data_IF_746125589938
#
_entry.id   IF_746125589938
#
_cell.length_a   1.000
_cell.length_b   1.000
_cell.length_c   1.000
_cell.angle_alpha   90.00
_cell.angle_beta   90.00
_cell.angle_gamma   90.00
#
_symmetry.space_group_name_H-M   'P 1'
#
loop_
_entity.id
_entity.type
_entity.pdbx_description
1 polymer ?
#
# COMPACT_ATOMS: atom_id res chain seq x y z
N UNK A 1 22.64 -28.89 3.30
CA UNK A 1 22.76 -28.57 2.06
C UNK A 1 23.11 -27.14 2.35
N UNK A 2 23.52 -26.23 1.70
CA UNK A 2 23.49 -24.69 2.09
C UNK A 2 23.29 -23.76 0.81
N UNK A 3 23.15 -22.12 1.14
CA UNK A 3 22.78 -21.45 -0.29
C UNK A 3 23.73 -20.80 -0.21
N UNK A 4 24.23 -21.24 -1.61
CA UNK A 4 25.31 -20.48 -2.61
C UNK A 4 24.38 -19.21 -3.29
N UNK A 5 25.10 -18.00 -3.49
CA UNK A 5 25.33 -16.85 -4.00
C UNK A 5 26.12 -16.85 -5.18
N UNK A 6 25.83 -16.73 -6.23
CA UNK A 6 26.19 -16.78 -7.36
C UNK A 6 26.52 -15.62 -8.33
N UNK A 7 27.82 -14.51 -8.70
CA UNK A 7 27.58 -14.13 -9.68
C UNK A 7 27.71 -14.14 -11.10
N UNK A 8 26.61 -13.75 -12.11
CA UNK A 8 26.04 -14.07 -13.05
C UNK A 8 27.09 -13.38 -14.00
N UNK A 9 27.33 -13.83 -15.51
CA UNK A 9 28.45 -12.67 -16.27
C UNK A 9 27.65 -11.12 -16.64
N UNK A 10 26.03 -11.34 -16.62
CA UNK A 10 24.81 -10.42 -17.10
C UNK A 10 24.61 -9.40 -15.53
N UNK A 11 25.95 -9.66 -14.26
CA UNK A 11 25.80 -8.98 -13.09
C UNK A 11 24.91 -9.44 -12.18
N UNK A 12 23.69 -10.12 -12.63
CA UNK A 12 23.06 -10.71 -11.39
C UNK A 12 23.63 -11.53 -10.42
N UNK A 13 23.03 -11.99 -9.57
CA UNK A 13 23.28 -12.54 -8.58
C UNK A 13 22.36 -13.93 -8.08
N UNK A 14 22.24 -14.66 -9.03
CA UNK A 14 21.98 -16.33 -8.72
C UNK A 14 21.93 -16.94 -7.16
N UNK A 15 20.84 -17.35 -6.62
CA UNK A 15 20.87 -17.86 -5.34
C UNK A 15 20.69 -19.54 -5.56
N UNK A 16 21.03 -20.39 -5.05
CA UNK A 16 21.39 -21.86 -5.22
C UNK A 16 21.08 -22.35 -3.99
N UNK A 17 20.65 -23.76 -4.11
CA UNK A 17 20.70 -24.43 -3.11
C UNK A 17 21.78 -25.52 -3.37
N UNK A 18 22.93 -25.75 -2.89
CA UNK A 18 23.90 -26.89 -3.16
C UNK A 18 24.17 -27.99 -2.08
N UNK A 19 24.69 -28.91 -2.68
CA UNK A 19 25.10 -30.03 -1.25
C UNK A 19 26.39 -30.48 -1.93
N UNK A 20 27.40 -31.26 -0.93
CA UNK A 20 28.47 -31.63 -1.20
C UNK A 20 28.56 -32.81 -1.39
N UNK A 21 28.84 -34.05 -2.10
CA UNK A 21 28.95 -35.23 -2.57
C UNK A 21 30.54 -35.63 -2.60
N UNK A 22 31.07 -36.33 -2.13
CA UNK A 22 32.45 -37.12 -2.20
C UNK A 22 32.96 -36.00 -3.11
N UNK A 23 33.52 -35.12 -1.55
CA UNK A 23 33.85 -34.05 -2.07
C UNK A 23 33.83 -32.64 -3.19
N UNK A 24 32.77 -32.80 -4.03
CA UNK A 24 32.14 -32.10 -5.28
C UNK A 24 31.08 -31.55 -4.62
N UNK A 25 30.86 -30.34 -5.18
CA UNK A 25 29.59 -29.29 -4.77
C UNK A 25 28.57 -29.49 -6.08
N UNK A 26 27.56 -30.08 -6.21
CA UNK A 26 25.91 -30.56 -6.86
C UNK A 26 25.23 -29.35 -6.37
N UNK A 27 25.01 -28.42 -7.44
CA UNK A 27 23.66 -27.75 -7.48
C UNK A 27 22.36 -28.63 -6.94
N UNK A 28 21.65 -28.46 -5.98
CA UNK A 28 20.52 -29.72 -5.75
C UNK A 28 19.32 -28.94 -6.46
N UNK A 29 18.72 -27.20 -6.39
CA UNK A 29 17.42 -26.35 -6.76
C UNK A 29 18.73 -24.60 -6.88
N UNK A 30 18.24 -24.16 -8.41
CA UNK A 30 18.11 -23.08 -8.54
C UNK A 30 16.98 -21.83 -7.56
N UNK A 31 16.95 -21.45 -7.03
CA UNK A 31 15.95 -20.49 -6.37
C UNK A 31 15.32 -19.34 -7.38
N UNK A 32 16.09 -18.86 -7.63
CA UNK A 32 16.27 -17.30 -8.85
C UNK A 32 17.96 -16.51 -8.95
N UNK A 33 17.21 -15.44 -9.26
CA UNK A 33 18.38 -14.61 -9.74
C UNK A 33 17.63 -12.75 -9.68
N UNK A 34 18.49 -12.12 -8.88
CA UNK A 34 18.10 -11.03 -8.93
C UNK A 34 19.13 -9.98 -8.59
N UNK A 35 19.05 -8.95 -9.20
CA UNK A 35 20.13 -7.97 -8.98
C UNK A 35 20.03 -6.83 -7.68
N UNK A 36 18.96 -6.80 -7.53
CA UNK A 36 18.98 -5.64 -6.15
C UNK A 36 19.01 -6.33 -4.82
N UNK A 37 19.82 -5.79 -3.83
CA UNK A 37 20.02 -6.36 -2.43
C UNK A 37 19.01 -7.15 -2.15
N UNK A 38 17.63 -6.39 -1.63
CA UNK A 38 16.22 -6.93 -1.21
C UNK A 38 15.89 -8.37 -1.93
N UNK A 39 15.70 -7.77 -3.79
CA UNK A 39 15.46 -9.32 -3.74
C UNK A 39 15.95 -10.86 -3.54
N UNK A 40 17.67 -10.47 -3.13
CA UNK A 40 18.56 -11.46 -2.94
C UNK A 40 18.66 -11.60 -1.75
N UNK A 41 18.00 -11.13 -1.02
CA UNK A 41 17.77 -11.63 0.50
C UNK A 41 16.42 -12.25 0.78
N UNK A 42 15.39 -11.80 -0.16
CA UNK A 42 13.75 -12.52 -0.06
C UNK A 42 14.53 -14.66 -1.03
N UNK A 43 15.09 -14.02 -2.04
CA UNK A 43 15.55 -15.86 -2.60
C UNK A 43 16.41 -16.46 -1.28
N UNK A 44 17.05 -15.74 -0.59
CA UNK A 44 17.79 -16.55 0.57
C UNK A 44 17.26 -17.38 1.71
N UNK A 45 16.74 -16.28 1.96
CA UNK A 45 15.12 -17.06 2.95
C UNK A 45 14.36 -18.02 2.57
N UNK A 46 13.92 -17.95 0.82
CA UNK A 46 13.74 -19.07 -0.15
C UNK A 46 14.41 -20.38 0.35
N UNK A 47 15.74 -20.24 -0.05
CA UNK A 47 16.55 -20.79 0.15
C UNK A 47 17.29 -21.82 1.47
N UNK A 48 16.79 -20.92 2.13
CA UNK A 48 16.86 -21.72 3.77
C UNK A 48 15.76 -22.46 3.77
N UNK A 49 14.48 -21.95 3.67
CA UNK A 49 12.94 -23.00 3.73
C UNK A 49 12.97 -24.04 2.88
N UNK A 50 13.75 -23.59 1.57
CA UNK A 50 13.83 -24.89 0.81
C UNK A 50 14.88 -26.29 1.39
N UNK A 51 16.17 -25.60 1.53
CA UNK A 51 16.57 -26.73 2.95
C UNK A 51 15.89 -27.23 3.72
N UNK A 52 14.87 -26.90 4.37
CA UNK A 52 14.51 -27.09 5.31
C UNK A 52 13.47 -28.20 5.01
N UNK A 53 13.08 -27.80 4.08
CA UNK A 53 11.56 -28.85 3.57
C UNK A 53 12.43 -30.02 2.91
N UNK A 54 13.36 -30.14 2.25
CA UNK A 54 14.04 -31.29 1.49
C UNK A 54 15.13 -31.80 2.20
N UNK A 55 15.31 -31.00 3.49
CA UNK A 55 16.18 -32.09 4.56
C UNK A 55 14.73 -32.97 5.42
N UNK A 56 14.03 -33.12 5.62
CA UNK A 56 13.19 -33.45 6.20
C UNK A 56 13.52 -33.33 7.34
N UNK A 57 14.19 -33.32 8.14
CA UNK A 57 14.47 -32.99 9.59
C UNK A 57 13.16 -32.03 10.08
N UNK A 58 12.74 -32.94 11.15
CA UNK A 58 11.69 -32.14 11.84
C UNK A 58 12.24 -31.31 12.87
N UNK A 59 11.96 -30.01 13.24
CA UNK A 59 12.93 -28.77 14.10
C UNK A 59 11.80 -29.37 15.34
N UNK A 60 12.72 -29.62 16.41
CA UNK A 60 12.24 -30.33 17.59
C UNK A 60 11.71 -29.50 18.50
N UNK A 61 11.96 -27.49 18.17
CA UNK A 61 11.24 -26.71 18.83
C UNK A 61 11.27 -25.59 17.70
N UNK A 62 9.73 -24.34 18.10
CA UNK A 62 9.74 -23.63 16.72
C UNK A 62 10.87 -22.52 16.83
N UNK A 63 11.06 -22.26 15.34
CA UNK A 63 12.52 -20.88 15.40
C UNK A 63 11.18 -19.65 16.30
N UNK A 64 12.14 -19.10 16.95
CA UNK A 64 12.33 -17.59 17.18
C UNK A 64 11.42 -17.01 16.17
N UNK A 65 11.66 -16.88 15.03
CA UNK A 65 10.79 -16.16 13.95
C UNK A 65 9.60 -16.51 13.98
N UNK A 66 9.18 -17.70 13.99
CA UNK A 66 7.92 -18.01 13.54
C UNK A 66 7.11 -17.67 14.92
N UNK A 67 7.78 -18.29 16.41
CA UNK A 67 6.94 -17.76 17.62
C UNK A 67 6.82 -16.27 17.60
N UNK A 68 7.66 -15.39 16.96
CA UNK A 68 7.73 -14.01 17.33
C UNK A 68 6.59 -13.53 15.51
N UNK A 69 6.69 -14.07 14.82
CA UNK A 69 5.43 -13.84 13.69
C UNK A 69 3.75 -14.45 13.94
N UNK A 70 4.07 -15.53 15.14
CA UNK A 70 2.95 -15.94 15.43
C UNK A 70 1.81 -14.86 16.68
N UNK A 71 2.89 -14.29 17.91
CA UNK A 71 2.98 -12.91 18.47
C UNK A 71 2.74 -12.12 17.59
N UNK A 72 2.78 -11.61 16.67
CA UNK A 72 2.21 -10.36 16.01
C UNK A 72 1.12 -10.80 15.30
N UNK A 73 0.64 -12.03 14.69
CA UNK A 73 -0.75 -12.19 13.81
C UNK A 73 -1.88 -11.95 15.09
N UNK A 74 -1.24 -12.94 16.38
CA UNK A 74 -2.18 -12.92 17.63
C UNK A 74 -2.38 -11.50 18.60
N UNK A 75 -1.98 -10.21 18.21
CA UNK A 75 -2.01 -9.49 18.81
C UNK A 75 -2.60 -8.08 17.59
N UNK A 76 -2.41 -8.48 16.64
CA UNK A 76 -3.16 -8.04 15.50
C UNK A 76 -5.02 -8.22 16.20
N UNK A 77 -5.88 -7.09 16.01
CA UNK A 77 -7.64 -6.67 16.29
C UNK A 77 -8.15 -6.49 15.60
N UNK A 78 -9.05 -6.35 15.35
CA UNK A 78 -10.51 -5.95 13.98
C UNK A 78 -10.20 -4.33 13.77
N UNK A 79 -9.75 -3.89 14.98
CA UNK A 79 -9.04 -2.43 15.04
C UNK A 79 -7.53 -1.85 13.77
N UNK A 80 -6.73 -2.70 13.57
CA UNK A 80 -5.68 -3.18 13.02
C UNK A 80 -5.90 -3.30 11.81
N UNK A 81 -7.16 -3.26 11.05
CA UNK A 81 -7.35 -4.05 9.46
C UNK A 81 -8.26 -2.53 9.71
N UNK A 82 -7.20 -1.79 8.28
CA UNK A 82 -8.08 -0.49 8.00
C UNK A 82 -7.97 -1.30 6.09
N UNK A 83 -9.81 -0.63 5.83
CA UNK A 83 -9.68 -0.74 4.67
C UNK A 83 -9.48 0.84 3.87
N UNK A 84 -8.49 0.29 2.75
CA UNK A 84 -7.55 1.03 1.95
C UNK A 84 -8.23 1.18 0.68
N UNK A 85 -9.20 0.57 0.15
CA UNK A 85 -9.23 1.15 -1.64
C UNK A 85 -9.55 2.21 -1.83
N UNK A 86 -10.94 2.92 -0.88
CA UNK A 86 -11.25 4.03 -1.76
C UNK A 86 -10.17 5.36 -1.91
N UNK A 87 -9.15 4.84 -0.93
CA UNK A 87 -7.93 5.72 -1.09
C UNK A 87 -6.87 5.26 -2.05
N UNK A 88 -7.06 4.13 -2.77
CA UNK A 88 -5.85 3.79 -3.55
C UNK A 88 -6.66 4.16 -4.60
N UNK A 89 -7.71 4.04 -5.11
CA UNK A 89 -8.39 4.51 -6.40
C UNK A 89 -8.62 5.97 -6.30
N UNK A 90 -9.37 6.74 -5.37
CA UNK A 90 -10.40 8.26 -5.50
C UNK A 90 -8.79 9.09 -4.75
N UNK A 91 -8.44 8.71 -4.25
CA UNK A 91 -6.70 9.60 -3.91
C UNK A 91 -6.15 9.84 -4.97
N UNK A 92 -5.69 8.47 -5.90
CA UNK A 92 -5.17 9.25 -6.80
C UNK A 92 -5.48 10.08 -8.37
N UNK A 93 -6.86 9.92 -8.11
CA UNK A 93 -7.73 11.08 -8.95
C UNK A 93 -8.04 12.64 -7.75
N UNK A 94 -7.90 12.78 -6.86
CA UNK A 94 -7.72 13.81 -6.65
C UNK A 94 -6.72 14.73 -6.72
N UNK A 95 -5.23 13.55 -6.41
CA UNK A 95 -3.89 14.20 -6.55
C UNK A 95 -3.83 14.47 -8.15
N UNK A 96 -4.28 13.74 -8.89
CA UNK A 96 -4.53 13.92 -10.72
C UNK A 96 -4.84 15.11 -10.72
N UNK A 97 -6.41 15.24 -10.56
CA UNK A 97 -6.78 16.91 -10.22
C UNK A 97 -5.64 18.25 -9.69
N UNK A 98 -5.17 17.75 -8.57
CA UNK A 98 -4.34 18.75 -8.31
C UNK A 98 -4.49 19.26 -6.82
N UNK A 99 -5.53 18.66 -6.38
CA UNK A 99 -6.08 18.90 -4.84
C UNK A 99 -4.81 18.66 -3.82
N UNK A 100 -4.35 17.78 -3.78
CA UNK A 100 -2.77 17.90 -3.06
C UNK A 100 -2.24 19.06 -2.75
N UNK A 101 -2.20 20.32 -3.60
CA UNK A 101 -1.72 21.50 -2.99
C UNK A 101 -2.35 22.06 -1.78
N UNK A 102 -3.62 21.67 -1.68
CA UNK A 102 -4.72 21.77 -0.25
C UNK A 102 -4.27 20.79 0.80
N UNK A 103 -3.43 21.69 1.78
CA UNK A 103 -2.19 21.61 2.90
C UNK A 103 -3.81 21.38 4.42
N UNK A 104 -4.95 20.71 3.57
CA UNK A 104 -6.17 20.12 4.86
C UNK A 104 -6.36 18.50 4.32
N UNK A 105 -6.34 17.73 5.55
CA UNK A 105 -6.73 16.52 5.35
C UNK A 105 -7.87 16.14 5.34
N UNK A 106 -8.56 17.39 6.03
CA UNK A 106 -9.85 16.83 6.57
C UNK A 106 -10.34 16.97 4.76
N UNK A 107 -9.97 17.98 3.83
CA UNK A 107 -10.26 18.49 2.91
C UNK A 107 -10.28 16.97 1.99
N UNK A 108 -9.28 16.09 1.87
CA UNK A 108 -9.14 14.41 1.25
C UNK A 108 -9.93 13.76 1.54
N UNK A 109 -9.98 13.91 3.15
CA UNK A 109 -11.43 12.47 2.93
C UNK A 109 -12.67 12.84 3.13
N UNK A 110 -13.48 14.30 3.20
CA UNK A 110 -14.39 14.32 2.73
C UNK A 110 -14.98 14.34 1.20
N UNK A 111 -13.81 14.61 0.12
CA UNK A 111 -13.61 14.36 -1.32
C UNK A 111 -14.22 12.68 -1.39
N UNK A 112 -13.24 11.80 -0.62
CA UNK A 112 -13.19 10.42 -1.12
C UNK A 112 -14.13 9.90 -0.46
N UNK A 113 -14.65 10.26 0.53
CA UNK A 113 -15.90 9.45 1.25
C UNK A 113 -16.82 10.12 0.47
N UNK A 114 -17.46 11.36 0.08
CA UNK A 114 -18.43 11.95 -0.86
C UNK A 114 -18.81 10.46 -2.10
N UNK A 115 -17.82 10.60 -2.77
CA UNK A 115 -17.66 9.57 -4.13
C UNK A 115 -18.20 8.34 -3.81
N UNK A 116 -17.28 7.38 -2.43
CA UNK A 116 -17.60 6.30 -2.03
C UNK A 116 -19.07 5.75 -1.33
N UNK A 117 -19.56 7.12 -0.63
CA UNK A 117 -20.97 6.95 0.27
C UNK A 117 -21.62 8.49 -0.26
N UNK A 118 -22.29 8.62 -1.20
CA UNK A 118 -22.43 9.22 -1.59
C UNK A 118 -24.25 9.69 -0.76
N UNK A 119 -24.78 10.84 -0.44
CA UNK A 119 -25.81 11.52 0.53
C UNK A 119 -25.72 11.26 1.85
N UNK A 120 -24.42 10.66 2.51
CA UNK A 120 -24.48 10.40 4.51
C UNK A 120 -23.37 11.52 4.67
N UNK A 121 -23.77 11.86 5.85
CA UNK A 121 -22.51 12.90 6.29
C UNK A 121 -22.38 11.95 7.88
N UNK A 122 -22.80 11.35 8.25
CA UNK A 122 -22.74 10.51 9.57
C UNK A 122 -21.91 9.22 8.73
N UNK A 123 -21.80 8.72 7.50
CA UNK A 123 -21.13 7.73 6.40
C UNK A 123 -19.68 8.47 6.06
N UNK A 124 -19.72 9.64 6.42
CA UNK A 124 -18.14 10.18 6.55
C UNK A 124 -16.92 10.10 7.43
N UNK A 125 -17.62 9.96 8.88
CA UNK A 125 -17.48 9.62 10.26
C UNK A 125 -17.26 8.48 9.99
N UNK A 126 -17.61 7.36 9.82
CA UNK A 126 -17.85 6.10 9.36
C UNK A 126 -16.50 5.56 8.87
N UNK A 127 -16.52 6.60 7.69
CA UNK A 127 -15.24 5.89 6.93
C UNK A 127 -13.96 6.77 7.66
N UNK A 128 -13.90 8.13 8.18
CA UNK A 128 -13.02 8.23 8.80
C UNK A 128 -12.35 7.28 9.94
N UNK A 129 -13.11 6.67 10.23
CA UNK A 129 -12.90 5.66 11.63
C UNK A 129 -12.37 4.05 10.82
N UNK A 130 -13.47 4.11 10.23
CA UNK A 130 -12.39 3.01 9.84
C UNK A 130 -11.65 2.70 8.55
N UNK A 131 -11.34 3.75 7.86
CA UNK A 131 -10.25 3.70 6.80
C UNK A 131 -9.39 4.59 7.79
N UNK A 132 -9.03 5.28 8.63
CA UNK A 132 -7.80 5.78 9.37
C UNK A 132 -7.43 5.63 10.72
N UNK A 133 -8.52 4.82 11.07
CA UNK A 133 -8.75 4.67 12.75
C UNK A 133 -8.98 6.47 13.69
N UNK A 134 -9.86 6.63 13.13
CA UNK A 134 -9.68 8.18 13.14
C UNK A 134 -11.42 8.29 14.15
N UNK A 135 -11.35 8.56 15.23
CA UNK A 135 -12.77 8.73 15.92
C UNK A 135 -13.15 10.47 15.64
N UNK A 136 -13.73 10.85 14.83
CA UNK A 136 -14.30 12.32 14.99
C UNK A 136 -15.45 12.45 14.98
N UNK A 137 -15.80 14.06 15.57
CA UNK A 137 -16.97 14.27 16.15
C UNK A 137 -17.32 14.68 14.35
N UNK A 138 -18.86 14.31 14.53
CA UNK A 138 -19.97 15.01 13.14
C UNK A 138 -19.50 16.53 13.37
N UNK A 139 -19.76 17.05 14.42
CA UNK A 139 -19.36 18.60 14.46
C UNK A 139 -18.33 19.44 13.84
N UNK A 140 -17.20 18.65 14.08
CA UNK A 140 -15.68 18.51 13.07
C UNK A 140 -15.95 18.31 11.79
N UNK A 141 -16.93 17.95 11.14
CA UNK A 141 -17.53 17.46 9.71
C UNK A 141 -18.12 19.11 9.29
N UNK A 142 -19.51 18.92 10.05
CA UNK A 142 -19.70 20.71 10.00
C UNK A 142 -19.02 21.93 10.39
N UNK A 143 -18.14 22.22 10.98
CA UNK A 143 -16.69 23.24 10.94
C UNK A 143 -16.07 23.59 10.18
N UNK A 144 -16.06 22.03 9.35
CA UNK A 144 -14.85 21.97 8.30
C UNK A 144 -15.22 22.30 7.01
N UNK A 145 -17.19 21.98 6.82
CA UNK A 145 -17.58 22.22 5.83
C UNK A 145 -17.70 24.02 5.13
N UNK A 146 -17.61 24.70 7.15
CA UNK A 146 -17.87 26.16 6.76
C UNK A 146 -16.69 26.67 6.65
N UNK A 147 -15.35 26.35 6.99
CA UNK A 147 -14.30 26.28 6.95
C UNK A 147 -14.12 26.20 5.10
N UNK A 148 -14.50 25.03 4.49
CA UNK A 148 -14.23 25.03 2.80
C UNK A 148 -15.00 26.29 2.14
N UNK A 149 -16.31 26.50 2.36
CA UNK A 149 -16.89 27.07 1.99
C UNK A 149 -16.41 28.92 1.90
N UNK A 150 -16.23 28.84 3.45
CA UNK A 150 -15.39 30.33 3.44
C UNK A 150 -14.06 30.71 2.98
N UNK A 151 -13.27 29.71 3.25
CA UNK A 151 -11.64 29.75 3.02
C UNK A 151 -10.99 29.10 1.93
N UNK A 152 -11.49 28.11 1.66
CA UNK A 152 -10.79 27.16 0.56
C UNK A 152 -11.87 27.48 -0.78
N UNK A 153 -12.89 27.40 -0.73
CA UNK A 153 -13.83 27.44 -1.75
C UNK A 153 -13.46 28.05 -3.30
N UNK A 154 -13.09 29.39 -3.01
CA UNK A 154 -11.60 29.73 -4.41
C UNK A 154 -10.84 28.87 -4.73
N UNK A 155 -9.71 28.77 -4.15
CA UNK A 155 -9.01 27.55 -4.28
C UNK A 155 -9.20 26.55 -5.11
N UNK A 156 -10.34 25.55 -4.84
CA UNK A 156 -10.59 24.45 -5.32
C UNK A 156 -11.44 24.72 -5.93
N UNK A 157 -11.72 25.67 -6.55
CA UNK A 157 -12.97 26.19 -7.55
C UNK A 157 -11.71 26.42 -8.86
N UNK A 158 -10.72 27.18 -8.55
CA UNK A 158 -9.71 27.36 -9.54
C UNK A 158 -8.98 25.99 -10.25
N UNK A 159 -8.34 25.17 -8.89
CA UNK A 159 -7.74 23.89 -9.08
C UNK A 159 -8.69 23.41 -10.48
N UNK A 160 -10.02 22.78 -9.82
CA UNK A 160 -10.98 22.11 -10.37
C UNK A 160 -11.12 22.93 -12.28
N UNK A 161 -10.99 23.76 -12.01
CA UNK A 161 -11.04 24.67 -13.73
C UNK A 161 -10.12 24.70 -14.50
N UNK A 162 -8.77 24.77 -13.88
CA UNK A 162 -7.55 24.86 -14.34
C UNK A 162 -7.55 23.35 -14.90
N UNK A 163 -7.53 22.18 -13.94
CA UNK A 163 -8.22 21.03 -14.74
C UNK A 163 -8.63 20.44 -15.79
N UNK A 164 -10.19 21.04 -15.31
CA UNK A 164 -11.23 20.55 -16.27
C UNK A 164 -10.36 21.21 -17.64
N UNK A 165 -10.13 22.81 -17.64
CA UNK A 165 -9.79 23.38 -19.18
C UNK A 165 -8.74 22.40 -19.50
N UNK A 166 -7.31 22.04 -19.15
CA UNK A 166 -6.73 21.22 -19.44
C UNK A 166 -7.48 20.11 -19.66
N UNK A 167 -7.60 19.37 -19.36
CA UNK A 167 -8.29 18.00 -20.08
C UNK A 167 -9.19 17.97 -21.57
N UNK A 168 -9.76 19.30 -21.24
CA UNK A 168 -11.17 19.58 -22.40
C UNK A 168 -9.76 20.06 -23.57
N UNK A 169 -9.10 20.17 -23.39
CA UNK A 169 -8.07 21.45 -24.35
C UNK A 169 -8.53 22.30 -24.51
N UNK A 170 -9.34 23.12 -23.83
CA UNK A 170 -9.80 24.70 -23.45
C UNK A 170 -11.22 25.25 -24.14
N UNK A 171 -11.37 24.13 -24.30
CA UNK A 171 -13.11 23.67 -24.81
C UNK A 171 -14.01 23.43 -23.74
N UNK A 172 -14.56 24.25 -23.33
CA UNK A 172 -15.18 24.10 -22.14
C UNK A 172 -17.29 24.83 -22.38
N UNK A 173 -18.01 23.65 -22.59
CA UNK A 173 -19.01 24.05 -23.21
C UNK A 173 -20.14 23.76 -21.77
N UNK A 174 -20.99 24.66 -21.66
CA UNK A 174 -22.21 24.33 -20.49
C UNK A 174 -23.66 24.17 -21.11
N UNK A 175 -24.23 23.14 -20.42
CA UNK A 175 -25.28 22.64 -20.49
C UNK A 175 -26.13 23.08 -19.64
N UNK A 176 -27.54 23.65 -19.25
CA UNK A 176 -28.19 24.15 -18.67
C UNK A 176 -29.80 23.06 -18.98
N UNK A 177 -30.33 22.02 -17.95
CA UNK A 177 -31.40 21.62 -17.90
C UNK A 177 -32.19 22.55 -17.25
N UNK A 178 -33.09 21.89 -17.71
CA UNK A 178 -34.60 22.48 -17.07
C UNK A 178 -35.03 22.02 -15.60
#
# INVERSE_FOLDING_TARGET
MFVRKKRNASGSLSVQVIQKVRGKYKVVKTIGGATTRHKVEELVNLAQQEIKKLSQQQELFESETDATVDKVFAALQNASIRTVGPEIIFGKIFDYIGFGSINEPMFRHLVISRIAFPLSKLKTVDYLYRYQGKSLDIDAVYRFLDKLNGRLKSEVEQIAFAHTKKVLAGNISVVFYD
#
